data_IF_017890379109
#
_entry.id   IF_017890379109
#
_cell.length_a   1.000
_cell.length_b   1.000
_cell.length_c   1.000
_cell.angle_alpha   90.00
_cell.angle_beta   90.00
_cell.angle_gamma   90.00
#
_symmetry.space_group_name_H-M   'P 1'
#
loop_
_entity.id
_entity.type
_entity.pdbx_description
1 polymer ?
#
# COMPACT_ATOMS: atom_id res chain seq x y z
N UNK A 1 0.26 -49.10 -32.44
CA UNK A 1 0.86 -48.40 -32.02
C UNK A 1 0.63 -46.53 -32.26
N UNK A 2 -0.33 -45.73 -33.32
CA UNK A 2 -0.54 -45.20 -33.90
C UNK A 2 -1.74 -44.40 -32.32
N UNK A 3 -2.21 -45.52 -31.55
CA UNK A 3 -2.78 -44.73 -30.45
C UNK A 3 -2.04 -44.26 -29.31
N UNK A 4 -1.48 -44.86 -29.07
CA UNK A 4 -0.21 -44.82 -27.89
C UNK A 4 0.50 -44.02 -28.47
N UNK A 5 0.84 -42.95 -29.28
CA UNK A 5 1.23 -41.83 -29.58
C UNK A 5 0.89 -40.84 -29.72
N UNK A 6 -0.56 -40.78 -29.85
CA UNK A 6 -1.35 -39.77 -30.11
C UNK A 6 -2.05 -39.21 -28.83
N UNK A 7 -2.24 -40.41 -27.34
CA UNK A 7 -2.24 -40.28 -26.27
C UNK A 7 -1.14 -39.78 -25.48
N UNK A 8 0.42 -40.50 -26.03
CA UNK A 8 1.29 -39.47 -25.29
C UNK A 8 1.40 -37.65 -26.01
N UNK A 9 1.64 -37.42 -27.01
CA UNK A 9 1.41 -36.19 -27.74
C UNK A 9 0.38 -35.40 -27.07
N UNK A 10 -0.79 -35.78 -26.40
CA UNK A 10 -1.70 -34.70 -26.14
C UNK A 10 -1.58 -34.86 -24.35
N UNK A 11 -0.84 -35.91 -23.75
CA UNK A 11 -0.21 -35.64 -22.38
C UNK A 11 0.61 -34.66 -22.16
N UNK A 12 1.21 -34.45 -23.54
CA UNK A 12 2.63 -34.06 -23.12
C UNK A 12 2.26 -32.40 -23.41
N UNK A 13 0.66 -32.31 -24.36
CA UNK A 13 0.57 -30.87 -24.72
C UNK A 13 0.12 -30.28 -23.80
N UNK A 14 -1.27 -31.17 -22.96
CA UNK A 14 -1.30 -30.55 -21.82
C UNK A 14 -0.56 -30.16 -20.90
N UNK A 15 0.39 -30.91 -20.49
CA UNK A 15 1.53 -30.36 -19.54
C UNK A 15 2.34 -28.65 -20.28
N UNK A 16 2.50 -28.68 -21.32
CA UNK A 16 2.91 -27.67 -21.20
C UNK A 16 1.99 -26.34 -21.08
N UNK A 17 0.64 -26.53 -21.17
CA UNK A 17 -0.47 -25.75 -21.28
C UNK A 17 -0.52 -25.10 -19.56
N UNK A 18 0.13 -25.71 -18.72
CA UNK A 18 -0.02 -25.17 -17.56
C UNK A 18 1.13 -24.54 -16.56
N UNK A 19 2.10 -24.34 -17.50
CA UNK A 19 3.52 -23.63 -16.94
C UNK A 19 3.30 -22.03 -17.94
N UNK A 20 2.08 -21.50 -17.67
CA UNK A 20 2.41 -20.22 -18.02
C UNK A 20 2.62 -19.44 -16.68
N UNK A 21 4.15 -18.24 -16.32
CA UNK A 21 4.46 -17.79 -15.40
C UNK A 21 3.44 -16.91 -15.11
N UNK A 22 2.94 -17.28 -13.89
CA UNK A 22 1.45 -16.24 -13.13
C UNK A 22 2.49 -14.95 -13.00
N UNK A 23 2.51 -14.50 -14.16
CA UNK A 23 3.09 -12.60 -14.10
C UNK A 23 3.05 -12.26 -13.05
N UNK A 24 3.51 -11.70 -11.85
CA UNK A 24 3.08 -10.45 -10.85
C UNK A 24 2.48 -9.52 -11.56
N UNK A 25 0.99 -9.24 -11.87
CA UNK A 25 0.34 -8.39 -12.17
C UNK A 25 0.41 -6.89 -11.51
N UNK A 26 1.48 -6.82 -10.84
CA UNK A 26 2.17 -5.48 -9.49
C UNK A 26 2.66 -4.68 -10.70
N UNK A 27 3.17 -4.95 -11.28
CA UNK A 27 4.20 -3.82 -12.53
C UNK A 27 2.80 -3.49 -13.46
N UNK A 28 1.41 -3.80 -13.39
CA UNK A 28 0.41 -3.20 -14.46
C UNK A 28 -0.14 -2.41 -13.71
N UNK A 29 -0.67 -1.56 -14.56
CA UNK A 29 -1.91 -0.34 -14.68
C UNK A 29 -3.48 -1.45 -14.43
N UNK A 30 -3.62 -2.07 -13.82
CA UNK A 30 -5.21 -2.88 -13.84
C UNK A 30 -5.54 -3.22 -12.93
N UNK A 31 -6.74 -3.66 -12.67
CA UNK A 31 -7.44 -3.65 -11.36
C UNK A 31 -7.15 -5.51 -11.18
N UNK A 32 -6.75 -5.90 -9.80
CA UNK A 32 -6.85 -7.32 -9.67
C UNK A 32 -7.03 -7.53 -8.30
N UNK A 33 -8.01 -6.36 -7.46
CA UNK A 33 -8.31 -6.17 -6.05
C UNK A 33 -7.72 -5.62 -5.13
N UNK A 34 -8.16 -5.65 -3.96
CA UNK A 34 -7.43 -4.89 -2.64
C UNK A 34 -6.02 -4.97 -2.51
N UNK A 35 -5.13 -4.14 -3.45
CA UNK A 35 -3.62 -3.96 -3.03
C UNK A 35 -2.63 -4.16 -2.25
N UNK A 36 -3.67 -3.81 -0.81
CA UNK A 36 -2.91 -4.40 0.43
C UNK A 36 -3.27 -5.62 1.09
N UNK A 37 -4.28 -6.42 0.17
CA UNK A 37 -4.63 -7.75 0.81
C UNK A 37 -3.31 -8.94 0.03
N UNK A 38 -3.45 -8.10 -1.40
CA UNK A 38 -2.60 -8.79 -2.54
C UNK A 38 -1.03 -8.89 -2.47
N UNK A 39 -0.68 -7.50 -2.08
CA UNK A 39 0.85 -6.94 -2.37
C UNK A 39 1.64 -6.66 -1.07
N UNK A 40 0.96 -6.54 -0.02
CA UNK A 40 1.29 -6.04 1.16
C UNK A 40 1.17 -7.25 2.29
N UNK A 41 0.10 -8.44 1.80
CA UNK A 41 -0.24 -9.38 2.93
C UNK A 41 -1.26 -8.54 3.74
N UNK A 42 -1.87 -7.57 4.06
CA UNK A 42 -2.42 -7.21 4.78
C UNK A 42 -3.83 -6.45 4.26
N UNK A 43 -4.75 -7.29 4.38
CA UNK A 43 -6.08 -6.80 3.80
C UNK A 43 -7.22 -6.22 4.85
N UNK A 44 -6.55 -6.02 6.07
CA UNK A 44 -7.28 -5.29 7.11
C UNK A 44 -7.23 -4.48 6.79
N UNK A 45 -6.48 -2.98 6.35
CA UNK A 45 -6.14 -2.00 6.03
C UNK A 45 -7.20 -1.04 5.63
N UNK A 46 -7.82 -1.55 4.39
CA UNK A 46 -9.20 -1.01 4.01
C UNK A 46 -10.48 -2.36 4.21
N UNK A 47 -11.91 -1.55 4.11
CA UNK A 47 -11.50 0.21 4.91
C UNK A 47 -11.00 0.23 6.16
N UNK A 48 -11.09 2.00 6.21
CA UNK A 48 -10.20 2.18 7.07
C UNK A 48 -10.87 2.31 8.58
N UNK A 49 -10.53 1.91 9.80
CA UNK A 49 -11.34 1.64 10.91
C UNK A 49 -12.32 2.80 11.43
N UNK A 50 -11.26 3.81 11.10
CA UNK A 50 -12.17 5.45 11.80
C UNK A 50 -11.91 6.27 10.67
N UNK A 51 -13.43 7.15 10.04
CA UNK A 51 -12.75 8.74 9.30
C UNK A 51 -11.91 9.55 9.59
N UNK A 52 -11.21 10.57 8.90
CA UNK A 52 -10.44 11.65 9.61
C UNK A 52 -11.16 12.17 10.70
N UNK A 53 -12.89 12.69 9.90
CA UNK A 53 -13.23 13.67 10.97
C UNK A 53 -13.75 12.96 12.98
N UNK A 54 -13.59 11.44 12.73
CA UNK A 54 -13.87 10.56 14.45
C UNK A 54 -12.20 10.77 14.65
N UNK A 55 -11.01 10.44 13.43
CA UNK A 55 -9.51 10.95 14.07
C UNK A 55 -9.77 11.99 15.04
N UNK A 56 -9.78 13.31 14.08
CA UNK A 56 -8.87 14.72 14.42
C UNK A 56 -10.16 15.24 15.80
N UNK A 57 -11.72 14.29 15.93
CA UNK A 57 -12.53 14.77 17.27
C UNK A 57 -11.91 14.00 18.28
N UNK A 58 -10.95 13.00 17.99
CA UNK A 58 -10.46 11.93 19.25
C UNK A 58 -9.25 12.99 19.37
N UNK A 59 -8.46 13.90 19.10
CA UNK A 59 -7.41 14.65 18.73
C UNK A 59 -6.22 13.36 18.94
N UNK A 60 -6.20 12.52 17.55
CA UNK A 60 -5.62 11.39 17.13
C UNK A 60 -4.77 11.76 16.38
N UNK A 61 -3.31 11.72 16.10
CA UNK A 61 -2.76 11.61 14.97
C UNK A 61 -3.35 10.77 13.52
N UNK A 62 -3.37 11.06 12.32
CA UNK A 62 -4.14 10.59 11.18
C UNK A 62 -3.08 10.65 10.31
N UNK A 63 -3.17 9.36 9.66
CA UNK A 63 -1.90 8.95 8.54
C UNK A 63 -3.03 8.69 7.47
N UNK A 64 -3.02 9.44 6.34
CA UNK A 64 -3.75 9.52 5.19
C UNK A 64 -2.77 8.92 4.17
N UNK A 65 -3.24 7.73 3.60
CA UNK A 65 -3.01 7.27 2.53
C UNK A 65 -4.27 7.21 1.24
N UNK A 66 -3.21 8.26 0.05
CA UNK A 66 -3.82 8.42 -1.31
C UNK A 66 -3.66 6.85 -2.16
N UNK A 67 -4.27 6.53 -2.73
CA UNK A 67 -4.59 5.00 -3.35
C UNK A 67 -5.43 4.91 -4.81
N UNK A 68 -5.26 3.56 -5.47
CA UNK A 68 -5.88 3.35 -6.64
C UNK A 68 -5.53 2.02 -6.61
N UNK A 69 -6.32 0.59 -6.73
CA UNK A 69 -6.27 -0.04 -6.88
C UNK A 69 -5.67 -1.05 -8.23
N UNK A 70 -6.40 -0.10 -8.78
CA UNK A 70 -5.03 -0.76 -10.34
C UNK A 70 -4.16 0.24 -10.79
N UNK A 71 -3.73 0.91 -9.64
CA UNK A 71 -2.35 1.57 -10.06
C UNK A 71 -1.14 0.93 -9.33
N UNK A 72 -0.18 0.88 -10.79
CA UNK A 72 0.62 0.35 -10.45
C UNK A 72 2.25 0.86 -9.18
N UNK A 73 2.01 2.12 -9.10
CA UNK A 73 2.66 3.07 -7.81
C UNK A 73 2.06 3.14 -6.73
N UNK A 74 1.14 2.44 -6.81
CA UNK A 74 -0.23 2.00 -5.15
C UNK A 74 0.50 0.72 -4.69
N UNK A 75 0.67 -0.22 -5.76
CA UNK A 75 0.69 -1.25 -5.73
C UNK A 75 1.81 -1.16 -4.76
N UNK A 76 2.71 -0.73 -5.61
CA UNK A 76 4.30 -0.88 -5.14
C UNK A 76 4.10 -0.40 -3.69
N UNK A 77 3.98 0.99 -3.71
CA UNK A 77 4.02 1.52 -2.25
C UNK A 77 2.91 0.74 -1.30
N UNK A 78 2.04 -0.59 -1.19
CA UNK A 78 1.42 -0.92 -0.19
C UNK A 78 1.82 -1.57 0.66
N UNK A 79 3.52 -2.24 0.42
CA UNK A 79 4.07 -2.76 1.51
C UNK A 79 4.69 -1.74 2.84
N UNK A 80 4.72 -0.53 2.01
CA UNK A 80 5.06 0.58 3.07
C UNK A 80 3.83 1.06 3.72
N UNK A 81 3.06 1.04 3.53
CA UNK A 81 1.54 1.31 4.19
C UNK A 81 1.21 0.07 5.15
N UNK A 82 1.93 -1.11 5.04
CA UNK A 82 1.25 -2.03 6.01
C UNK A 82 2.36 -2.01 6.99
N UNK A 83 3.66 -1.70 6.33
CA UNK A 83 4.77 -1.34 7.47
C UNK A 83 4.69 -0.44 8.61
N UNK A 84 3.90 1.06 8.13
CA UNK A 84 3.49 1.76 8.71
C UNK A 84 2.30 1.32 9.90
N UNK A 85 1.44 0.81 9.34
CA UNK A 85 0.60 -0.05 10.29
C UNK A 85 1.17 -1.37 11.51
N UNK A 86 2.22 -1.90 11.15
CA UNK A 86 2.91 -2.68 11.72
C UNK A 86 4.20 -1.53 13.27
N UNK A 87 4.38 -0.61 12.62
CA UNK A 87 5.24 0.27 13.41
C UNK A 87 4.45 0.99 14.42
N UNK A 88 3.61 1.54 13.56
CA UNK A 88 2.30 2.78 14.31
C UNK A 88 0.97 2.53 15.08
N UNK A 89 0.59 1.21 13.93
CA UNK A 89 -1.18 0.72 14.10
C UNK A 89 -1.40 0.84 15.48
N UNK A 90 -1.36 1.50 16.54
CA UNK A 90 -1.44 1.67 18.00
C UNK A 90 -1.36 2.81 18.25
N UNK A 91 -0.62 3.82 18.02
CA UNK A 91 -0.61 4.91 17.89
C UNK A 91 -1.25 6.23 17.43
N UNK A 92 -1.35 6.11 15.75
CA UNK A 92 -1.78 6.78 15.47
C UNK A 92 -3.30 5.63 14.44
N UNK A 93 -3.81 6.53 14.02
CA UNK A 93 -5.23 5.99 12.94
C UNK A 93 -4.47 6.39 11.39
N UNK A 94 -4.32 5.85 10.69
CA UNK A 94 -3.91 4.65 9.32
C UNK A 94 -5.43 4.86 8.33
N UNK A 95 -5.00 5.76 7.88
CA UNK A 95 -6.60 6.26 6.56
C UNK A 95 -5.86 6.27 5.81
N UNK A 96 -6.24 4.83 4.65
CA UNK A 96 -5.57 4.33 3.14
C UNK A 96 -7.17 4.79 2.69
N UNK A 97 -7.28 5.77 1.06
CA UNK A 97 -8.60 5.91 0.83
C UNK A 97 -8.58 5.90 -0.52
N UNK A 98 -9.31 5.21 -1.18
CA UNK A 98 -9.26 5.11 -2.91
C UNK A 98 -9.42 6.91 -3.40
N UNK A 99 -8.91 6.74 -4.31
CA UNK A 99 -9.32 8.29 -4.61
C UNK A 99 -10.64 8.61 -5.49
N UNK A 100 -11.06 7.35 -6.32
CA UNK A 100 -12.33 7.48 -6.73
C UNK A 100 -13.57 8.13 -6.29
N UNK A 101 -13.66 7.93 -4.92
CA UNK A 101 -14.60 8.62 -3.80
C UNK A 101 -14.52 10.24 -3.87
N UNK A 102 -13.26 10.47 -4.06
CA UNK A 102 -12.93 11.99 -3.70
C UNK A 102 -12.96 12.88 -5.27
N UNK A 103 -13.19 12.39 -6.48
CA UNK A 103 -13.44 13.08 -7.58
C UNK A 103 -14.56 13.81 -8.09
N UNK A 104 -14.38 15.12 -8.08
CA UNK A 104 -15.50 16.19 -7.91
C UNK A 104 -16.24 16.40 -7.11
N UNK A 105 -15.22 15.99 -6.15
CA UNK A 105 -15.66 16.53 -4.85
C UNK A 105 -15.14 18.04 -4.67
N UNK A 106 -15.67 19.25 -3.90
CA UNK A 106 -15.52 20.62 -3.75
C UNK A 106 -14.58 20.26 -2.55
N UNK A 107 -13.68 21.00 -2.32
CA UNK A 107 -12.85 21.25 -1.42
C UNK A 107 -13.60 21.52 0.00
N UNK A 108 -13.84 20.59 1.02
CA UNK A 108 -14.43 20.92 2.04
C UNK A 108 -13.70 21.38 3.28
N UNK A 109 -14.41 20.94 4.46
CA UNK A 109 -13.53 21.18 5.47
C UNK A 109 -12.25 20.31 6.51
N UNK A 110 -11.61 20.66 7.14
CA UNK A 110 -10.38 19.98 7.58
C UNK A 110 -10.59 18.78 8.00
N UNK A 111 -12.32 18.19 8.43
CA UNK A 111 -12.38 17.35 8.50
C UNK A 111 -12.07 16.04 7.56
N UNK A 112 -13.02 16.53 5.85
CA UNK A 112 -12.71 15.96 4.90
C UNK A 112 -11.72 15.25 4.31
N UNK A 113 -11.06 14.15 4.21
CA UNK A 113 -9.89 13.74 3.18
C UNK A 113 -9.99 14.54 1.83
N UNK A 114 -11.01 14.63 0.80
CA UNK A 114 -10.86 15.74 -0.02
C UNK A 114 -10.30 16.91 -0.24
N UNK A 115 -10.33 17.46 1.08
CA UNK A 115 -8.94 18.78 1.27
C UNK A 115 -7.64 18.54 1.76
N UNK A 116 -7.23 17.86 1.49
CA UNK A 116 -6.32 17.43 1.09
C UNK A 116 -5.58 17.18 -0.37
N UNK A 117 -6.36 16.30 -0.80
CA UNK A 117 -6.04 15.61 -2.04
C UNK A 117 -5.94 16.33 -3.16
N UNK A 118 -4.32 15.97 -3.54
CA UNK A 118 -3.87 17.18 -4.53
C UNK A 118 -3.77 16.41 -6.36
N UNK A 119 -4.47 15.16 -6.07
CA UNK A 119 -4.77 14.24 -7.52
C UNK A 119 -3.55 13.99 -8.04
N UNK A 120 -2.90 13.08 -7.29
CA UNK A 120 -1.37 12.36 -8.02
C UNK A 120 -1.63 11.53 -6.30
N UNK A 121 -1.17 10.33 -7.10
CA UNK A 121 -1.42 8.80 -6.46
C UNK A 121 0.18 8.04 -6.77
N UNK A 122 0.82 7.77 -5.54
CA UNK A 122 0.44 7.81 -4.04
C UNK A 122 0.62 9.45 -3.60
N UNK A 123 -0.15 9.75 -2.63
CA UNK A 123 0.20 10.56 -1.48
C UNK A 123 -0.03 10.33 -0.03
N UNK A 124 0.45 11.26 0.99
CA UNK A 124 0.79 10.57 2.05
C UNK A 124 0.71 11.82 2.90
N UNK A 125 -0.34 11.71 3.76
CA UNK A 125 -0.61 13.15 4.72
C UNK A 125 -0.82 12.76 6.10
N UNK A 126 -0.16 13.51 6.67
CA UNK A 126 0.55 13.14 8.20
C UNK A 126 -0.17 14.51 9.49
N UNK A 127 -0.90 14.30 10.00
CA UNK A 127 -1.93 15.50 10.40
C UNK A 127 -2.03 14.93 11.95
N UNK A 128 -1.31 15.96 12.72
CA UNK A 128 -1.58 16.03 14.30
C UNK A 128 -3.11 15.87 15.09
N UNK A 129 -3.09 15.41 16.04
CA UNK A 129 -4.01 15.62 17.37
C UNK A 129 -4.74 16.83 17.16
N UNK A 130 -3.94 18.32 16.61
CA UNK A 130 -4.35 19.18 16.67
C UNK A 130 -4.77 20.18 15.36
N UNK A 131 -4.75 18.86 14.48
CA UNK A 131 -5.33 19.24 12.81
C UNK A 131 -4.63 19.78 11.81
N UNK A 132 -2.85 20.03 12.95
CA UNK A 132 -2.04 20.59 11.99
C UNK A 132 -1.30 19.56 11.02
N UNK A 133 -1.43 19.90 9.90
CA UNK A 133 -0.44 19.02 8.60
C UNK A 133 1.12 19.09 8.78
N UNK A 134 1.66 18.00 8.96
CA UNK A 134 3.41 17.95 9.35
C UNK A 134 3.77 17.32 8.32
N UNK A 135 3.04 16.38 7.24
CA UNK A 135 4.04 15.91 5.77
C UNK A 135 2.50 15.75 5.12
N UNK A 136 2.91 16.31 3.41
CA UNK A 136 2.06 16.34 2.39
C UNK A 136 2.74 15.95 1.24
N UNK A 137 3.04 15.02 1.20
CA UNK A 137 4.07 14.34 -0.05
C UNK A 137 3.24 13.58 -0.86
N UNK A 138 3.43 13.68 -2.41
CA UNK A 138 3.63 12.95 -3.52
C UNK A 138 4.02 12.12 -3.82
N UNK A 139 3.89 10.53 -4.59
CA UNK A 139 4.90 9.79 -4.63
C UNK A 139 4.87 8.71 -3.94
N UNK A 140 6.16 8.07 -4.25
CA UNK A 140 6.76 7.10 -3.42
C UNK A 140 7.46 7.63 -2.31
N UNK A 141 6.97 7.67 -0.92
CA UNK A 141 7.52 8.91 0.08
C UNK A 141 8.36 8.10 0.68
N UNK A 142 9.55 8.41 1.14
CA UNK A 142 10.65 7.33 2.01
C UNK A 142 9.75 7.21 3.34
N UNK A 143 9.74 5.89 3.56
CA UNK A 143 9.18 5.20 5.03
C UNK A 143 9.97 6.37 6.06
N UNK A 144 11.14 6.58 6.29
CA UNK A 144 11.56 7.31 6.94
C UNK A 144 11.49 8.89 7.13
N UNK A 145 10.34 9.63 5.98
CA UNK A 145 10.22 10.67 6.24
C UNK A 145 9.24 10.53 7.25
N UNK A 146 7.89 9.45 6.65
CA UNK A 146 6.75 9.43 7.42
C UNK A 146 6.95 9.14 8.87
N UNK A 147 7.66 8.16 9.06
CA UNK A 147 7.84 8.17 10.32
C UNK A 147 8.53 9.07 11.01
N UNK A 148 8.84 10.11 10.51
CA UNK A 148 9.77 11.65 11.41
C UNK A 148 8.76 12.39 11.84
N UNK A 149 8.13 12.15 10.68
CA UNK A 149 6.75 13.04 10.68
C UNK A 149 5.39 12.53 11.81
N UNK A 150 5.54 11.25 12.15
CA UNK A 150 4.62 10.74 12.94
C UNK A 150 5.04 10.78 14.20
N UNK A 151 6.52 10.65 14.50
CA UNK A 151 7.25 10.94 15.95
C UNK A 151 7.27 12.06 16.16
N UNK A 152 7.20 13.23 15.11
CA UNK A 152 6.87 14.81 15.80
C UNK A 152 5.34 15.02 16.10
N UNK A 153 4.45 14.34 15.30
CA UNK A 153 2.89 14.33 15.76
C UNK A 153 2.52 13.67 17.09
N UNK A 154 3.27 12.74 17.23
CA UNK A 154 2.91 11.67 18.48
C UNK A 154 3.86 12.50 19.83
N UNK A 155 4.88 12.55 19.74
CA UNK A 155 6.13 12.81 20.18
C UNK A 155 6.98 11.37 21.02
N UNK A 156 6.39 10.50 20.22
CA UNK A 156 6.58 9.05 20.62
C UNK A 156 7.91 9.10 19.48
N UNK A 157 9.34 8.53 20.07
CA UNK A 157 10.44 8.03 19.47
C UNK A 157 9.97 7.47 18.18
N UNK A 158 10.88 8.00 16.71
CA UNK A 158 10.78 6.94 15.87
C UNK A 158 11.15 5.37 15.67
N UNK A 159 10.32 4.32 15.10
CA UNK A 159 11.01 3.00 15.63
C UNK A 159 12.72 2.78 14.62
N UNK A 160 13.38 2.56 15.82
CA UNK A 160 14.70 2.47 14.96
C UNK A 160 14.32 0.96 14.36
N UNK A 161 14.25 0.29 13.46
CA UNK A 161 14.15 -0.67 12.91
C UNK A 161 15.24 -0.64 12.21
N UNK A 162 16.31 -1.74 11.40
CA UNK A 162 16.81 -1.84 10.42
C UNK A 162 15.48 -1.36 9.03
N UNK A 163 15.94 -0.72 8.16
CA UNK A 163 15.28 -0.10 7.18
C UNK A 163 15.29 -1.29 6.30
N UNK A 164 14.15 -1.68 6.25
CA UNK A 164 13.49 -2.96 5.30
C UNK A 164 14.06 -2.33 3.63
N UNK A 165 14.97 -2.49 3.36
CA UNK A 165 15.20 -2.11 1.67
C UNK A 165 14.31 -2.83 1.41
N UNK A 166 13.43 -2.28 0.97
CA UNK A 166 12.34 -2.68 0.02
C UNK A 166 12.67 -2.63 -1.31
N UNK A 167 13.86 -2.99 -1.97
CA UNK A 167 14.17 -4.06 -2.53
C UNK A 167 14.12 -5.07 -2.70
N UNK A 168 13.04 -5.35 -3.38
CA UNK A 168 12.18 -6.58 -3.41
C UNK A 168 13.15 -7.76 -4.29
N UNK A 169 14.34 -7.04 -4.91
CA UNK A 169 15.47 -8.01 -6.00
C UNK A 169 16.10 -8.83 -5.25
N UNK A 170 16.44 -8.38 -3.64
CA UNK A 170 17.53 -9.35 -3.01
C UNK A 170 17.08 -10.54 -2.18
N UNK A 171 15.67 -10.84 -2.34
CA UNK A 171 15.02 -12.29 -1.61
C UNK A 171 14.98 -13.03 -2.73
N UNK A 172 15.66 -12.72 -4.20
CA UNK A 172 15.13 -14.32 -5.02
C UNK A 172 17.34 -14.31 -5.45
N UNK A 173 17.99 -13.77 -4.69
CA UNK A 173 19.46 -13.87 -4.83
C UNK A 173 20.58 -15.18 -4.19
N UNK A 174 19.23 -15.64 -3.03
CA UNK A 174 20.04 -16.74 -2.36
C UNK A 174 19.89 -17.94 -3.32
N UNK A 175 20.66 -18.19 -3.97
CA UNK A 175 20.50 -19.57 -5.03
C UNK A 175 21.78 -19.97 -3.97
N UNK A 176 21.45 -21.20 -2.95
CA UNK A 176 22.03 -21.74 -2.44
C UNK A 176 22.85 -22.52 -3.38
N UNK A 177 24.23 -22.34 -3.45
CA UNK A 177 25.28 -23.07 -4.27
C UNK A 177 25.84 -24.47 -3.25
N UNK A 178 25.41 -25.61 -3.63
CA UNK A 178 25.94 -26.67 -2.80
C UNK A 178 26.94 -26.99 -3.77
#
# INVERSE_FOLDING_TARGET
MTAFLIRSIIAALCLTLIVLPAQAIRETDSYDGNIFALYAGNGSLVPPAVTLADSLQAGRTSVIVYYLDDSRTSKAFSPAVSELQRLWGNSVDLLPLTTDALQGRADSDRTDPAHYWHGIIPQVVVIDGDGKVLLDEEGQVPLEQINSAISQATGLPAPQGESMSLSFNELNTEVISR
#
